data_IF_354796245825
#
_entry.id   IF_354796245825
#
_cell.length_a   1.000
_cell.length_b   1.000
_cell.length_c   1.000
_cell.angle_alpha   90.00
_cell.angle_beta   90.00
_cell.angle_gamma   90.00
#
_symmetry.space_group_name_H-M   'P 1'
#
loop_
_entity.id
_entity.type
_entity.pdbx_description
1 polymer ?
#
# COMPACT_ATOMS: atom_id res chain seq x y z
N UNK A 1 26.22 -5.65 -32.09
CA UNK A 1 26.18 -6.75 -32.82
C UNK A 1 26.70 -8.08 -31.96
N UNK A 2 27.33 -8.36 -31.12
CA UNK A 2 27.58 -8.64 -30.37
C UNK A 2 26.95 -9.25 -29.09
N UNK A 3 26.34 -8.44 -28.51
CA UNK A 3 25.27 -8.85 -27.29
C UNK A 3 23.93 -9.78 -28.09
N UNK A 4 23.97 -9.45 -28.99
CA UNK A 4 22.76 -9.80 -29.82
C UNK A 4 23.42 -11.66 -29.93
N UNK A 5 24.30 -11.59 -30.68
CA UNK A 5 24.57 -12.67 -31.14
C UNK A 5 24.93 -13.75 -29.73
N UNK A 6 25.54 -13.28 -28.70
CA UNK A 6 25.96 -13.90 -27.49
C UNK A 6 24.21 -13.96 -26.63
N UNK A 7 23.29 -14.05 -27.24
CA UNK A 7 21.91 -13.63 -26.22
C UNK A 7 21.99 -13.44 -24.99
N UNK A 8 22.78 -12.34 -24.48
CA UNK A 8 22.74 -12.25 -23.03
C UNK A 8 21.76 -12.12 -22.28
N UNK A 9 20.87 -11.10 -22.96
CA UNK A 9 19.36 -10.04 -22.86
C UNK A 9 18.27 -11.37 -23.21
N UNK A 10 18.23 -11.35 -24.45
CA UNK A 10 17.07 -11.56 -25.44
C UNK A 10 17.93 -12.78 -26.44
N UNK A 11 16.86 -14.25 -26.64
CA UNK A 11 16.82 -14.94 -27.09
C UNK A 11 16.57 -14.78 -28.56
N UNK A 12 17.35 -14.83 -29.71
CA UNK A 12 17.37 -14.70 -31.13
C UNK A 12 16.17 -15.24 -32.17
N UNK A 13 15.40 -16.18 -31.59
CA UNK A 13 14.78 -17.20 -32.13
C UNK A 13 13.07 -16.65 -31.59
N UNK A 14 13.53 -16.60 -29.83
CA UNK A 14 12.29 -16.56 -29.52
C UNK A 14 11.65 -15.39 -28.86
N UNK A 15 12.60 -14.20 -28.88
CA UNK A 15 12.64 -12.38 -28.66
C UNK A 15 12.63 -13.07 -27.24
N UNK A 16 12.50 -14.02 -26.45
CA UNK A 16 11.79 -14.12 -24.80
C UNK A 16 13.38 -14.21 -24.01
N UNK A 17 13.01 -14.24 -22.68
CA UNK A 17 14.24 -13.94 -22.12
C UNK A 17 14.54 -15.88 -21.61
N UNK A 18 13.87 -16.54 -21.89
CA UNK A 18 14.26 -17.86 -21.60
C UNK A 18 15.54 -17.99 -22.81
N UNK A 19 16.28 -19.33 -22.01
CA UNK A 19 17.58 -19.45 -23.23
C UNK A 19 18.53 -18.77 -23.16
N UNK A 20 18.61 -17.23 -22.67
CA UNK A 20 19.48 -16.35 -22.58
C UNK A 20 20.20 -16.65 -21.29
N UNK A 21 21.72 -16.09 -21.45
CA UNK A 21 22.55 -15.67 -20.43
C UNK A 21 21.72 -14.97 -18.51
N UNK A 22 20.90 -14.15 -18.84
CA UNK A 22 20.87 -13.46 -18.33
C UNK A 22 19.53 -14.33 -17.43
N UNK A 23 19.01 -15.33 -18.12
CA UNK A 23 18.10 -16.21 -17.50
C UNK A 23 18.60 -17.45 -16.67
N UNK A 24 19.69 -17.88 -17.64
CA UNK A 24 20.59 -18.60 -16.68
C UNK A 24 21.13 -18.10 -15.44
N UNK A 25 21.33 -17.03 -14.99
CA UNK A 25 22.20 -16.67 -14.00
C UNK A 25 21.35 -16.29 -13.23
N UNK A 26 20.45 -15.04 -13.33
CA UNK A 26 19.54 -14.60 -12.41
C UNK A 26 18.27 -15.05 -11.71
N UNK A 27 19.43 -15.57 -10.61
CA UNK A 27 18.46 -16.09 -9.29
C UNK A 27 18.08 -14.80 -7.83
N UNK A 28 18.26 -13.83 -8.52
CA UNK A 28 18.10 -12.56 -7.52
C UNK A 28 16.74 -12.94 -6.61
N UNK A 29 16.69 -12.47 -5.37
CA UNK A 29 15.75 -12.19 -4.26
C UNK A 29 15.00 -11.02 -4.40
N UNK A 30 14.91 -10.04 -5.17
CA UNK A 30 14.57 -9.03 -4.88
C UNK A 30 14.38 -8.31 -6.45
N UNK A 31 13.46 -7.95 -7.48
CA UNK A 31 13.34 -7.19 -8.83
C UNK A 31 14.49 -6.42 -8.89
N UNK A 32 14.72 -5.57 -7.81
CA UNK A 32 16.16 -4.50 -8.20
C UNK A 32 17.06 -4.85 -8.44
N UNK A 33 17.31 -6.28 -7.76
CA UNK A 33 18.69 -7.06 -7.65
C UNK A 33 18.79 -7.29 -8.79
N UNK A 34 17.47 -8.13 -9.90
CA UNK A 34 17.36 -8.85 -11.11
C UNK A 34 17.48 -7.68 -12.09
N UNK A 35 17.01 -6.50 -11.57
CA UNK A 35 17.38 -5.19 -12.60
C UNK A 35 19.12 -4.80 -12.38
N UNK A 36 19.72 -4.95 -11.23
CA UNK A 36 21.04 -4.54 -11.41
C UNK A 36 21.89 -5.41 -12.26
N UNK A 37 21.62 -7.26 -11.73
CA UNK A 37 22.26 -8.15 -12.83
C UNK A 37 22.52 -8.16 -14.16
N UNK A 38 20.95 -7.62 -14.29
CA UNK A 38 20.84 -7.37 -15.88
C UNK A 38 21.63 -6.03 -16.58
N UNK A 39 21.50 -5.00 -15.80
CA UNK A 39 22.65 -3.82 -16.15
C UNK A 39 24.20 -4.25 -16.07
N UNK A 40 24.10 -4.78 -15.38
CA UNK A 40 25.57 -5.65 -15.12
C UNK A 40 26.01 -6.43 -16.39
N UNK A 41 25.42 -7.24 -16.98
CA UNK A 41 25.67 -8.26 -18.21
C UNK A 41 26.08 -7.14 -19.31
N UNK A 42 24.61 -6.06 -19.23
CA UNK A 42 24.62 -4.97 -20.70
C UNK A 42 25.76 -4.29 -20.65
N UNK A 43 26.56 -3.68 -19.05
CA UNK A 43 27.33 -3.12 -18.72
C UNK A 43 28.44 -3.40 -18.42
N UNK A 44 29.53 -4.37 -18.70
CA UNK A 44 30.47 -5.00 -18.20
C UNK A 44 31.27 -3.70 -17.52
N UNK A 45 32.08 -4.42 -16.57
CA UNK A 45 33.26 -3.12 -15.57
C UNK A 45 34.60 -3.39 -16.61
N UNK A 46 35.53 -2.03 -16.67
CA UNK A 46 36.87 -1.89 -17.58
C UNK A 46 37.55 -2.18 -16.20
N UNK A 47 37.41 -1.10 -15.30
CA UNK A 47 38.47 -1.20 -13.88
C UNK A 47 38.88 -2.85 -13.55
N UNK A 48 39.61 -2.90 -13.32
CA UNK A 48 40.48 -4.24 -12.65
C UNK A 48 40.00 -4.09 -10.77
N UNK A 49 40.15 -2.86 -10.28
CA UNK A 49 39.78 -2.88 -9.35
C UNK A 49 38.38 -3.20 -8.39
N UNK A 50 37.43 -2.94 -8.99
CA UNK A 50 36.31 -2.67 -9.28
C UNK A 50 35.89 -4.52 -9.56
N UNK A 51 36.29 -4.88 -10.48
CA UNK A 51 36.49 -6.40 -10.91
C UNK A 51 36.60 -7.26 -9.74
N UNK A 52 37.72 -7.10 -8.97
CA UNK A 52 38.59 -7.65 -8.31
C UNK A 52 37.59 -7.57 -6.83
N UNK A 53 37.57 -6.66 -6.48
CA UNK A 53 36.44 -6.34 -5.43
C UNK A 53 34.99 -7.12 -5.23
N UNK A 54 34.51 -7.05 -6.95
CA UNK A 54 33.10 -8.13 -6.78
C UNK A 54 33.61 -9.58 -6.75
N UNK A 55 34.86 -9.71 -7.01
CA UNK A 55 35.05 -11.38 -6.96
C UNK A 55 35.46 -11.44 -5.28
N UNK A 56 36.03 -10.65 -4.68
CA UNK A 56 36.04 -11.02 -3.54
C UNK A 56 34.70 -11.10 -2.74
N UNK A 57 34.04 -10.40 -2.96
CA UNK A 57 32.07 -10.37 -2.41
C UNK A 57 31.90 -11.45 -2.63
N UNK A 58 32.30 -12.11 -3.95
CA UNK A 58 31.81 -13.40 -4.24
C UNK A 58 31.94 -14.87 -3.41
N UNK A 59 33.67 -14.36 -3.24
CA UNK A 59 34.07 -15.50 -2.84
C UNK A 59 33.86 -15.30 -1.50
N UNK A 60 33.66 -14.30 -0.40
CA UNK A 60 33.30 -14.78 1.26
C UNK A 60 31.98 -15.09 0.88
N UNK A 61 30.68 -14.89 -0.21
CA UNK A 61 29.75 -15.53 0.33
C UNK A 61 30.20 -16.93 -0.24
N UNK A 62 30.47 -17.24 -0.79
CA UNK A 62 30.97 -18.67 -1.43
C UNK A 62 31.03 -19.54 -0.20
N UNK A 63 32.36 -18.59 0.61
CA UNK A 63 33.12 -19.60 2.31
C UNK A 63 32.12 -19.43 3.07
N UNK A 64 31.27 -18.41 3.06
CA UNK A 64 30.14 -18.44 3.96
C UNK A 64 28.54 -18.91 3.82
N UNK A 65 28.81 -20.11 4.01
CA UNK A 65 27.46 -20.67 3.32
C UNK A 65 25.95 -20.47 4.05
N UNK A 66 26.16 -21.11 5.41
CA UNK A 66 25.14 -20.38 6.23
C UNK A 66 24.51 -18.48 6.47
N UNK A 67 25.12 -17.78 6.03
CA UNK A 67 24.72 -16.52 6.33
C UNK A 67 24.40 -15.66 5.12
N UNK A 68 25.08 -16.50 3.76
CA UNK A 68 24.34 -16.28 2.28
C UNK A 68 22.96 -16.90 2.53
N UNK A 69 22.88 -17.34 2.82
CA UNK A 69 21.44 -18.64 2.91
C UNK A 69 20.63 -18.03 3.86
N UNK A 70 20.76 -17.25 5.20
CA UNK A 70 20.30 -16.24 5.21
C UNK A 70 19.76 -15.24 4.69
N UNK A 71 20.79 -14.30 4.56
CA UNK A 71 20.91 -13.15 3.35
C UNK A 71 19.59 -13.32 2.35
N UNK A 72 19.23 -14.76 1.42
CA UNK A 72 18.88 -14.64 0.44
C UNK A 72 17.66 -15.14 1.06
N UNK A 73 17.38 -15.67 2.56
CA UNK A 73 15.85 -15.50 3.24
C UNK A 73 15.51 -14.04 3.61
N UNK A 74 16.17 -13.65 3.85
CA UNK A 74 15.51 -12.17 4.47
C UNK A 74 15.23 -11.18 2.72
N UNK A 75 15.96 -11.38 2.26
CA UNK A 75 15.91 -10.47 0.99
C UNK A 75 14.86 -11.31 -0.11
N UNK A 76 14.18 -12.01 0.10
CA UNK A 76 13.05 -12.54 -0.40
C UNK A 76 12.05 -11.57 0.51
N UNK A 77 11.51 -11.34 1.26
CA UNK A 77 10.72 -10.46 1.81
C UNK A 77 10.99 -8.94 1.76
N UNK A 78 12.09 -8.39 1.37
CA UNK A 78 12.00 -7.08 0.54
C UNK A 78 11.30 -6.86 -0.54
N UNK A 79 10.61 -5.83 -0.54
CA UNK A 79 10.06 -5.63 -1.88
C UNK A 79 10.83 -4.31 -2.35
N UNK A 80 10.51 -4.23 -3.83
CA UNK A 80 10.72 -3.48 -4.65
C UNK A 80 11.23 -1.78 -4.02
N UNK A 81 11.79 -1.56 -3.21
CA UNK A 81 12.53 -0.04 -2.46
C UNK A 81 12.89 0.74 -3.34
N UNK A 82 13.39 0.73 -4.57
CA UNK A 82 14.05 1.67 -5.50
C UNK A 82 12.48 2.05 -6.42
N UNK A 83 11.46 1.33 -6.60
CA UNK A 83 10.24 1.49 -6.90
C UNK A 83 9.18 2.52 -5.97
N UNK A 84 9.87 1.99 -4.83
CA UNK A 84 8.75 2.51 -3.88
C UNK A 84 9.01 3.65 -3.29
N UNK A 85 10.63 4.06 -3.26
CA UNK A 85 11.04 5.35 -3.12
C UNK A 85 11.00 6.14 -4.62
N UNK A 86 10.50 5.71 -5.29
CA UNK A 86 10.81 6.73 -6.43
C UNK A 86 8.89 7.05 -6.14
N UNK A 87 7.94 5.77 -5.90
CA UNK A 87 6.82 6.44 -6.24
C UNK A 87 5.73 7.88 -4.67
N UNK A 88 7.13 7.83 -3.82
CA UNK A 88 7.34 8.31 -2.44
C UNK A 88 7.51 10.02 -3.11
N UNK A 89 8.70 10.25 -3.49
CA UNK A 89 9.36 11.20 -4.05
C UNK A 89 8.13 11.86 -5.65
N UNK A 90 7.34 11.31 -5.99
CA UNK A 90 6.38 11.75 -7.27
C UNK A 90 4.93 11.71 -6.37
N UNK A 91 4.38 11.60 -4.89
CA UNK A 91 3.65 11.76 -3.88
C UNK A 91 2.44 10.70 -4.91
N UNK A 92 2.79 9.71 -5.47
CA UNK A 92 1.74 8.64 -6.03
C UNK A 92 1.89 7.23 -4.91
N UNK A 93 2.30 7.56 -3.83
CA UNK A 93 2.15 6.38 -2.74
C UNK A 93 1.00 5.71 -2.36
N UNK A 94 0.48 4.77 -2.40
CA UNK A 94 -0.64 4.21 -1.79
C UNK A 94 -0.67 3.70 -0.22
N UNK A 95 -1.90 3.15 0.42
CA UNK A 95 -1.40 2.44 1.46
C UNK A 95 -1.02 1.72 1.68
N UNK A 96 -0.85 0.17 0.25
CA UNK A 96 -0.52 -0.65 0.26
C UNK A 96 0.94 -0.63 0.09
N UNK A 97 1.83 0.43 -0.48
CA UNK A 97 2.69 0.60 -1.28
C UNK A 97 3.25 1.17 0.07
N UNK A 98 3.18 1.27 1.14
CA UNK A 98 3.61 1.84 2.81
C UNK A 98 3.81 1.03 3.75
N UNK A 99 2.92 -0.07 2.93
CA UNK A 99 2.90 -1.24 4.13
C UNK A 99 4.22 -2.41 3.41
N UNK A 100 4.03 -1.63 2.26
CA UNK A 100 5.12 -3.17 1.41
C UNK A 100 6.66 -2.18 2.06
N UNK A 101 6.88 -0.78 2.28
CA UNK A 101 7.74 -0.36 2.26
C UNK A 101 8.28 -0.42 4.08
N UNK A 102 7.20 -0.51 4.95
CA UNK A 102 7.31 -0.67 6.24
C UNK A 102 8.09 -2.49 6.64
N UNK A 103 7.49 -2.96 5.97
CA UNK A 103 7.74 -4.86 5.66
C UNK A 103 9.06 -4.76 5.25
N UNK A 104 9.86 -4.01 3.89
CA UNK A 104 11.18 -4.28 3.64
C UNK A 104 11.63 -3.65 4.44
N UNK A 105 11.39 -2.53 5.34
CA UNK A 105 12.73 -1.78 6.37
C UNK A 105 12.66 -2.59 7.53
N UNK A 106 11.47 -3.24 7.73
CA UNK A 106 11.54 -4.57 9.13
C UNK A 106 12.56 -5.31 9.36
N UNK A 107 13.02 -6.07 7.76
CA UNK A 107 13.58 -6.89 7.53
C UNK A 107 15.64 -6.14 7.39
N UNK A 108 16.02 -5.17 7.12
CA UNK A 108 16.76 -4.42 7.28
C UNK A 108 17.56 -4.51 8.66
N UNK A 109 17.35 -4.52 9.87
CA UNK A 109 18.33 -4.86 10.73
C UNK A 109 18.95 -5.99 10.47
N UNK A 110 18.16 -7.14 10.26
CA UNK A 110 18.61 -8.44 10.35
C UNK A 110 19.44 -8.82 9.17
N UNK A 111 19.20 -7.96 8.29
CA UNK A 111 20.20 -7.85 6.77
C UNK A 111 21.36 -7.55 7.10
N UNK A 112 21.35 -6.67 7.90
CA UNK A 112 22.88 -6.00 8.80
C UNK A 112 23.47 -6.50 9.49
N UNK A 113 23.18 -7.20 10.27
CA UNK A 113 23.37 -8.28 11.40
C UNK A 113 24.55 -9.10 10.52
N UNK A 114 23.85 -10.00 9.45
CA UNK A 114 24.15 -10.87 8.95
C UNK A 114 25.07 -10.51 7.67
N UNK A 115 24.94 -9.01 7.49
CA UNK A 115 26.29 -8.73 6.74
C UNK A 115 27.68 -8.43 7.71
N UNK A 116 27.51 -7.84 8.78
CA UNK A 116 28.68 -8.15 10.11
C UNK A 116 28.97 -9.38 10.32
N UNK A 117 28.72 -10.47 10.53
CA UNK A 117 28.83 -11.68 10.43
C UNK A 117 29.80 -12.15 9.35
N UNK A 118 29.39 -11.86 7.92
CA UNK A 118 29.90 -11.77 6.83
C UNK A 118 31.02 -10.86 6.78
N UNK A 119 31.59 -10.10 7.63
CA UNK A 119 33.00 -9.01 6.88
C UNK A 119 33.77 -8.96 7.74
N UNK A 120 34.47 -10.23 7.97
CA UNK A 120 35.40 -10.79 9.05
C UNK A 120 36.71 -10.08 8.04
N UNK A 121 36.69 -9.88 7.02
CA UNK A 121 37.76 -9.34 5.78
C UNK A 121 37.80 -7.58 5.88
N UNK A 122 36.62 -7.33 6.20
CA UNK A 122 36.32 -5.53 5.63
C UNK A 122 36.18 -5.91 4.18
N UNK A 123 35.52 -6.88 3.53
CA UNK A 123 35.40 -6.99 2.17
C UNK A 123 33.48 -6.01 2.22
N UNK A 124 32.94 -6.53 2.88
CA UNK A 124 31.43 -4.96 2.83
C UNK A 124 31.42 -4.32 4.01
N UNK A 125 32.20 -3.60 4.09
CA UNK A 125 32.77 -2.11 4.54
C UNK A 125 31.41 -0.71 4.20
N UNK A 126 32.07 -0.78 3.05
CA UNK A 126 31.04 0.24 2.25
C UNK A 126 29.90 -0.15 2.40
N UNK A 127 29.13 -1.05 1.80
CA UNK A 127 27.75 -2.05 2.20
C UNK A 127 27.19 -1.46 3.62
N UNK A 128 27.82 -1.83 4.45
CA UNK A 128 27.81 -1.82 5.86
C UNK A 128 27.64 -0.56 6.62
N UNK A 129 28.31 0.23 5.94
CA UNK A 129 28.31 1.49 6.23
C UNK A 129 26.37 2.63 5.60
N UNK A 130 26.96 1.95 4.66
CA UNK A 130 25.56 2.70 3.93
C UNK A 130 24.34 2.41 4.26
N UNK A 131 24.05 0.87 4.66
CA UNK A 131 23.03 0.30 5.16
C UNK A 131 22.40 1.13 6.36
N UNK A 132 21.58 1.97 6.48
CA UNK A 132 20.92 2.56 7.53
C UNK A 132 19.86 1.70 7.50
N UNK A 133 19.30 1.30 9.07
CA UNK A 133 18.19 0.32 9.25
C UNK A 133 16.82 1.65 8.89
N UNK A 134 17.07 2.54 8.93
CA UNK A 134 15.63 3.11 9.07
C UNK A 134 14.05 3.31 9.81
N UNK A 135 14.57 2.79 10.94
CA UNK A 135 13.88 2.19 11.88
C UNK A 135 12.58 3.56 12.06
N UNK A 136 13.07 4.73 12.25
CA UNK A 136 12.16 5.70 12.30
C UNK A 136 10.66 5.34 11.01
N UNK A 137 11.35 5.46 9.91
CA UNK A 137 10.20 5.04 9.00
C UNK A 137 9.32 4.22 9.34
N UNK A 138 9.75 2.91 9.49
CA UNK A 138 8.98 1.54 9.93
C UNK A 138 7.95 1.88 10.89
N UNK A 139 8.72 2.68 11.59
CA UNK A 139 7.77 2.74 13.30
C UNK A 139 6.54 3.65 12.95
N UNK A 140 7.00 4.74 11.99
CA UNK A 140 5.87 5.53 11.62
C UNK A 140 4.98 5.48 10.84
N UNK A 141 4.97 4.17 9.81
CA UNK A 141 4.06 3.79 8.75
C UNK A 141 3.67 2.48 10.07
N UNK A 142 3.82 2.29 11.07
CA UNK A 142 3.69 1.35 11.61
C UNK A 142 2.53 1.93 12.47
N UNK A 143 2.80 3.18 12.86
CA UNK A 143 1.50 3.73 13.93
C UNK A 143 0.43 4.26 13.25
N UNK A 144 0.96 5.05 12.00
CA UNK A 144 0.04 5.44 11.06
C UNK A 144 -0.62 4.98 10.11
N UNK A 145 -0.51 3.56 9.50
CA UNK A 145 -1.56 2.85 8.69
C UNK A 145 -1.92 2.06 8.92
N UNK A 146 -2.79 1.63 9.03
CA UNK A 146 -4.21 0.49 8.74
C UNK A 146 -3.20 -0.63 7.88
N UNK A 147 -2.87 -2.06 8.72
CA UNK A 147 -2.11 -3.02 8.39
C UNK A 147 -2.91 -3.46 7.43
N UNK A 148 -4.22 -3.43 6.63
CA UNK A 148 -5.21 -4.09 5.75
C UNK A 148 -5.52 -2.65 4.78
N UNK A 149 -4.95 -1.79 4.41
CA UNK A 149 -5.06 -0.26 3.87
C UNK A 149 -5.85 -0.58 2.77
N UNK A 150 -7.28 0.26 2.51
CA UNK A 150 -7.88 0.23 1.05
C UNK A 150 -7.31 0.37 -0.07
N UNK A 151 -7.19 0.31 -0.83
CA UNK A 151 -6.58 0.51 -2.63
C UNK A 151 -6.40 1.95 -2.74
N UNK A 152 -7.68 2.66 -2.93
CA UNK A 152 -7.85 4.12 -2.63
C UNK A 152 -7.58 4.73 -1.61
N UNK A 153 -6.62 5.78 -0.97
CA UNK A 153 -6.29 6.61 -0.36
C UNK A 153 -8.00 7.50 0.30
N UNK A 154 -8.31 7.20 -0.62
CA UNK A 154 -10.09 8.11 -1.05
C UNK A 154 -11.12 6.96 0.10
N UNK A 155 -11.05 6.06 0.08
CA UNK A 155 -12.26 5.16 0.48
C UNK A 155 -12.05 4.84 1.98
N UNK A 156 -11.15 6.43 2.68
CA UNK A 156 -11.51 6.11 4.22
C UNK A 156 -9.93 4.85 4.54
N UNK A 157 -10.43 4.54 5.97
CA UNK A 157 -9.89 3.65 6.63
C UNK A 157 -8.56 3.47 6.54
N UNK A 158 -7.44 4.29 5.59
CA UNK A 158 -6.21 4.55 5.88
C UNK A 158 -5.35 4.34 6.78
N UNK A 159 -5.78 5.57 7.83
CA UNK A 159 -4.96 5.82 8.67
C UNK A 159 -5.29 5.58 10.60
N UNK A 160 -4.57 4.50 11.02
CA UNK A 160 -4.96 4.07 12.18
C UNK A 160 -5.35 4.88 13.32
N UNK A 161 -7.03 4.11 14.41
CA UNK A 161 -7.71 5.24 15.04
C UNK A 161 -6.29 5.40 16.29
N UNK A 162 -6.81 6.68 16.81
CA UNK A 162 -5.34 7.16 17.98
C UNK A 162 -4.06 7.77 16.83
N UNK A 163 -4.03 7.57 16.39
CA UNK A 163 -3.37 8.35 15.20
C UNK A 163 -2.99 9.81 15.14
N UNK A 164 -4.12 10.82 14.73
CA UNK A 164 -5.07 11.55 14.64
C UNK A 164 -6.01 11.95 15.40
N UNK A 165 -5.88 12.75 16.67
CA UNK A 165 -7.37 12.81 17.43
C UNK A 165 -8.13 14.23 16.56
N UNK A 166 -8.09 14.68 15.78
CA UNK A 166 -8.64 15.58 14.67
C UNK A 166 -9.38 14.51 13.92
N UNK A 167 -8.74 13.15 13.15
CA UNK A 167 -9.62 12.28 12.20
C UNK A 167 -10.32 11.75 13.12
N UNK A 168 -9.96 11.14 14.64
CA UNK A 168 -10.67 10.18 14.94
C UNK A 168 -12.23 10.90 15.47
N UNK A 169 -11.76 12.25 15.90
CA UNK A 169 -13.21 13.08 15.71
C UNK A 169 -14.15 13.34 14.74
N UNK A 170 -13.61 13.31 13.72
CA UNK A 170 -14.46 13.11 12.94
C UNK A 170 -14.74 11.79 12.24
N UNK A 171 -14.11 11.10 12.65
CA UNK A 171 -14.70 9.51 12.26
C UNK A 171 -15.95 9.41 13.14
N UNK A 172 -15.64 9.39 14.30
CA UNK A 172 -16.78 9.45 15.43
C UNK A 172 -17.89 10.41 15.31
N UNK A 173 -17.60 11.49 15.31
CA UNK A 173 -18.97 12.19 14.60
C UNK A 173 -20.05 11.55 12.92
N UNK A 174 -18.84 11.20 12.47
CA UNK A 174 -19.65 10.49 11.29
C UNK A 174 -20.46 9.27 11.57
N UNK A 175 -19.72 8.57 12.23
CA UNK A 175 -20.08 6.99 13.13
C UNK A 175 -21.32 7.80 13.80
N UNK A 176 -21.45 8.91 14.69
CA UNK A 176 -22.39 9.03 15.41
C UNK A 176 -23.44 9.33 14.70
N UNK A 177 -23.14 10.69 13.85
CA UNK A 177 -24.58 10.62 12.60
C UNK A 177 -25.48 9.66 12.30
N UNK A 178 -24.55 8.65 11.72
CA UNK A 178 -25.02 7.65 11.14
C UNK A 178 -26.71 6.80 12.00
N UNK A 179 -25.72 6.32 12.92
CA UNK A 179 -26.53 5.69 14.12
C UNK A 179 -27.66 6.76 14.61
N UNK A 180 -27.26 8.28 14.65
CA UNK A 180 -28.75 9.08 14.96
C UNK A 180 -29.58 9.33 13.74
N UNK A 181 -29.14 9.10 12.85
CA UNK A 181 -29.82 9.10 11.61
C UNK A 181 -30.88 7.74 11.21
N UNK A 182 -30.38 6.47 12.01
CA UNK A 182 -30.87 5.68 12.08
C UNK A 182 -31.90 5.47 13.39
N UNK A 183 -31.80 5.72 14.50
CA UNK A 183 -32.73 6.29 15.38
C UNK A 183 -33.86 7.33 15.15
N UNK A 184 -33.82 8.26 14.31
CA UNK A 184 -34.45 9.06 13.83
C UNK A 184 -35.20 8.58 13.06
N UNK A 185 -34.99 7.57 11.62
CA UNK A 185 -35.73 6.66 11.05
C UNK A 185 -36.65 6.10 11.82
N UNK A 186 -36.22 5.09 12.83
CA UNK A 186 -36.94 4.00 13.90
C UNK A 186 -38.34 4.70 14.60
N UNK A 187 -37.80 5.85 14.90
CA UNK A 187 -38.69 7.18 15.58
C UNK A 187 -39.90 7.45 14.50
N UNK A 188 -39.21 7.99 13.50
CA UNK A 188 -40.19 8.28 12.16
C UNK A 188 -41.58 6.85 11.88
N UNK A 189 -41.02 5.53 11.88
CA UNK A 189 -41.40 4.88 11.34
C UNK A 189 -42.57 4.61 12.41
N UNK A 190 -42.42 4.68 13.72
CA UNK A 190 -43.38 4.36 15.06
C UNK A 190 -44.06 5.37 14.78
N UNK A 191 -43.41 6.89 14.58
CA UNK A 191 -44.74 7.89 15.37
C UNK A 191 -45.54 8.06 14.00
N UNK A 192 -45.17 7.53 12.52
CA UNK A 192 -46.17 7.63 11.38
C UNK A 192 -46.51 6.27 11.27
N UNK A 193 -46.84 4.90 11.67
CA UNK A 193 -47.27 3.52 11.40
C UNK A 193 -46.62 3.19 10.25
N UNK A 194 -45.57 3.93 9.48
CA UNK A 194 -45.31 3.86 7.93
C UNK A 194 -43.96 2.75 7.81
N UNK A 195 -44.37 1.59 8.00
CA UNK A 195 -42.86 0.78 7.65
C UNK A 195 -42.07 0.97 6.98
N UNK A 196 -42.22 1.74 5.84
CA UNK A 196 -41.42 1.85 4.67
C UNK A 196 -40.66 2.99 3.92
N UNK A 197 -41.05 3.69 5.46
CA UNK A 197 -40.25 5.19 5.48
C UNK A 197 -38.85 4.89 5.68
N UNK A 198 -38.28 5.83 4.81
CA UNK A 198 -36.59 5.91 5.02
C UNK A 198 -36.08 7.09 4.99
N UNK A 199 -34.81 6.99 5.73
CA UNK A 199 -33.68 8.37 5.45
C UNK A 199 -32.68 8.39 4.52
N UNK A 200 -32.81 8.69 3.42
CA UNK A 200 -32.00 9.22 2.46
C UNK A 200 -30.94 10.30 2.05
N UNK A 201 -30.15 10.17 1.84
CA UNK A 201 -28.81 11.21 0.79
C UNK A 201 -28.76 11.54 -0.37
N UNK A 202 -28.79 12.94 -0.83
CA UNK A 202 -28.67 12.86 -2.33
C UNK A 202 -27.89 14.16 -2.38
N UNK A 203 -26.83 14.27 -3.38
CA UNK A 203 -25.73 15.43 -3.10
C UNK A 203 -26.44 16.75 -3.33
N UNK A 204 -27.75 16.84 -4.04
CA UNK A 204 -28.22 18.47 -4.39
C UNK A 204 -29.01 18.83 -3.30
N UNK A 205 -29.81 18.27 -2.07
CA UNK A 205 -30.39 18.75 -1.39
C UNK A 205 -29.99 18.16 0.05
N UNK A 206 -29.29 17.00 0.00
CA UNK A 206 -28.88 16.89 1.36
C UNK A 206 -29.58 15.71 2.00
N UNK A 207 -30.04 15.39 3.53
CA UNK A 207 -30.68 14.14 3.49
C UNK A 207 -32.11 14.86 3.87
N UNK A 208 -32.80 13.19 3.33
CA UNK A 208 -34.50 13.73 3.67
C UNK A 208 -34.83 12.55 3.72
N UNK A 209 -36.34 12.63 4.10
CA UNK A 209 -37.32 11.25 4.81
C UNK A 209 -38.05 11.54 3.64
N UNK A 210 -38.34 9.73 3.14
CA UNK A 210 -38.44 9.61 2.04
C UNK A 210 -39.86 8.61 1.98
N UNK A 211 -41.41 9.06 1.53
CA UNK A 211 -42.49 8.06 2.33
C UNK A 211 -42.93 7.96 0.65
N UNK A 212 -43.43 7.11 0.54
CA UNK A 212 -44.47 6.31 -1.18
C UNK A 212 -46.16 6.91 -0.70
N UNK A 213 -46.23 7.54 -2.11
CA UNK A 213 -47.28 7.92 -2.00
C UNK A 213 -48.52 7.64 -1.88
N UNK A 214 -48.81 6.07 -1.54
CA UNK A 214 -49.99 5.32 -0.85
C UNK A 214 -49.95 5.94 1.10
N UNK A 215 -48.73 6.06 1.33
CA UNK A 215 -48.63 6.66 2.50
C UNK A 215 -48.97 7.71 3.69
N UNK A 216 -49.35 8.89 2.29
CA UNK A 216 -48.90 10.22 2.13
C UNK A 216 -50.10 10.84 3.10
N UNK A 217 -51.04 10.50 3.47
CA UNK A 217 -52.34 10.58 4.62
C UNK A 217 -51.75 10.26 5.74
N UNK A 218 -51.20 9.43 6.15
CA UNK A 218 -50.67 9.08 7.20
C UNK A 218 -49.35 10.15 8.07
N UNK A 219 -49.04 11.14 7.30
CA UNK A 219 -48.42 12.15 7.82
C UNK A 219 -48.92 13.43 8.44
N UNK A 220 -48.31 13.66 9.66
CA UNK A 220 -49.42 15.14 10.16
C UNK A 220 -48.56 16.00 9.32
N UNK A 221 -49.51 17.01 9.06
CA UNK A 221 -49.49 18.22 7.68
C UNK A 221 -48.64 19.34 8.66
N UNK A 222 -48.01 19.53 9.95
CA UNK A 222 -47.37 20.60 10.21
C UNK A 222 -46.13 20.15 10.24
N UNK A 223 -45.38 18.99 10.41
CA UNK A 223 -43.83 18.39 10.75
C UNK A 223 -42.90 18.29 9.53
N UNK A 224 -43.98 18.16 8.42
CA UNK A 224 -42.73 17.47 6.90
C UNK A 224 -43.21 18.43 6.07
N UNK A 225 -42.00 19.31 6.17
CA UNK A 225 -42.05 20.14 4.98
C UNK A 225 -41.35 19.42 3.78
N UNK A 226 -41.68 19.50 2.80
CA UNK A 226 -41.69 18.65 1.12
C UNK A 226 -40.55 19.13 0.68
N UNK A 227 -39.84 18.83 0.09
CA UNK A 227 -38.20 18.76 -0.65
C UNK A 227 -38.69 18.64 -2.23
N UNK A 228 -39.22 17.47 -2.39
CA UNK A 228 -38.89 17.07 -3.68
C UNK A 228 -39.91 15.47 -4.12
N UNK A 229 -40.55 15.81 -5.02
CA UNK A 229 -41.57 14.85 -5.66
C UNK A 229 -40.95 13.71 -6.64
N UNK A 230 -41.65 12.21 -6.59
CA UNK A 230 -40.90 11.63 -7.44
C UNK A 230 -42.47 10.54 -7.76
N UNK A 231 -42.07 10.22 -8.80
CA UNK A 231 -42.80 8.98 -9.47
C UNK A 231 -43.70 8.51 -8.29
N UNK A 232 -42.87 7.73 -7.29
CA UNK A 232 -43.56 6.63 -6.33
C UNK A 232 -43.73 7.04 -5.25
N UNK A 233 -43.07 8.30 -4.50
CA UNK A 233 -42.81 8.61 -3.49
C UNK A 233 -42.77 10.28 -3.18
N UNK A 234 -42.76 10.79 -2.19
CA UNK A 234 -42.26 11.81 -1.75
C UNK A 234 -41.54 12.30 -0.84
N UNK A 235 -40.38 13.14 -1.02
CA UNK A 235 -39.25 13.53 -0.20
C UNK A 235 -39.74 15.15 0.70
N UNK A 236 -39.32 14.85 1.95
CA UNK A 236 -39.20 15.53 3.35
C UNK A 236 -38.01 16.25 3.58
N UNK A 237 -38.06 17.03 4.70
CA UNK A 237 -37.21 17.57 6.06
C UNK A 237 -38.02 17.48 6.75
N UNK A 238 -37.41 17.31 8.16
CA UNK A 238 -37.82 17.87 9.61
C UNK A 238 -37.07 18.47 10.16
N UNK A 239 -37.58 20.13 11.09
CA UNK A 239 -36.36 20.97 11.41
C UNK A 239 -35.10 19.97 12.39
N UNK A 240 -35.62 18.15 12.65
CA UNK A 240 -34.39 17.83 13.56
C UNK A 240 -33.56 17.13 12.50
N UNK A 241 -33.65 16.94 10.95
CA UNK A 241 -32.95 16.02 9.76
C UNK A 241 -32.14 17.49 9.58
#
# INVERSE_FOLDING_TARGET
HAKRNLELLRNLRTQKKSGTLLWLLDSTKTAMGGRLLKQWIDRPLINIKEIEARQSMVENLLTHYFERSGLQEELVNVYDLERLAGKVAFGSVNGRDLIQLRTSLEHIPQIRYIIQELNDDSTFDEIFDKLDPIEDIADLIEQAIEDEPPISVTDGNLIKPGYSQELDEYVDAMKNGKAWLAELEAKERQATGINNLKIGFNRVFGYYIEVSKGNLSKLPEDRYQRKQTLTNAERFITPEL
#
